data_IF_389757542045
#
_entry.id   IF_389757542045
#
_cell.length_a   1.000
_cell.length_b   1.000
_cell.length_c   1.000
_cell.angle_alpha   90.00
_cell.angle_beta   90.00
_cell.angle_gamma   90.00
#
_symmetry.space_group_name_H-M   'P 1'
#
loop_
_entity.id
_entity.type
_entity.pdbx_description
1 polymer ?
#
# COMPACT_ATOMS: atom_id res chain seq x y z
N UNK A 1 1.18 17.71 7.45
CA UNK A 1 -0.32 16.53 7.46
C UNK A 1 0.16 15.26 7.81
N UNK A 2 -0.44 14.57 8.48
CA UNK A 2 0.11 13.30 8.69
C UNK A 2 0.20 11.96 8.44
N UNK A 3 1.08 11.69 7.82
CA UNK A 3 1.21 10.38 6.72
C UNK A 3 1.43 9.24 7.48
N UNK A 4 0.57 7.79 6.89
CA UNK A 4 0.82 6.78 7.51
C UNK A 4 1.27 6.16 6.06
N UNK A 5 1.89 4.88 6.24
CA UNK A 5 1.67 3.79 6.09
C UNK A 5 1.32 2.88 6.36
N UNK A 6 0.69 1.83 5.75
CA UNK A 6 0.09 0.31 6.17
C UNK A 6 0.62 -0.38 5.10
N UNK A 7 1.50 -1.65 5.86
CA UNK A 7 2.34 -2.48 5.10
C UNK A 7 1.11 -3.74 6.03
N UNK A 8 0.65 -4.34 4.69
CA UNK A 8 -0.09 -5.44 4.97
C UNK A 8 0.91 -6.80 4.41
N UNK A 9 0.90 -7.61 5.90
CA UNK A 9 1.76 -8.86 5.65
C UNK A 9 1.26 -10.17 5.91
N UNK A 10 1.86 -11.14 4.82
CA UNK A 10 0.90 -12.79 5.72
C UNK A 10 2.04 -13.83 4.56
N UNK A 11 2.69 -14.08 5.94
CA UNK A 11 3.93 -15.32 5.27
C UNK A 11 5.08 -14.66 4.29
N UNK A 12 5.53 -13.48 5.12
CA UNK A 12 6.45 -12.44 4.50
C UNK A 12 7.71 -12.06 5.46
N UNK A 13 8.37 -13.17 5.68
CA UNK A 13 9.39 -13.49 7.01
C UNK A 13 10.35 -13.64 6.01
N UNK A 14 10.57 -13.54 5.25
CA UNK A 14 12.18 -13.58 4.17
C UNK A 14 12.19 -12.06 3.43
N UNK A 15 10.54 -10.88 3.08
CA UNK A 15 11.29 -9.84 2.48
C UNK A 15 10.67 -9.03 3.57
N UNK A 16 10.21 -8.81 4.27
CA UNK A 16 9.33 -7.36 5.36
C UNK A 16 10.48 -6.69 5.47
N UNK A 17 11.49 -7.03 6.07
CA UNK A 17 13.06 -6.40 6.55
C UNK A 17 13.34 -5.26 5.42
N UNK A 18 13.79 -6.51 4.62
CA UNK A 18 13.92 -5.81 2.81
C UNK A 18 13.08 -4.58 2.40
N UNK A 19 11.82 -4.97 2.59
CA UNK A 19 10.52 -3.83 2.23
C UNK A 19 10.68 -2.84 2.97
N UNK A 20 11.15 -3.16 4.36
CA UNK A 20 11.12 -1.84 5.49
C UNK A 20 12.64 -0.54 5.04
N UNK A 21 13.63 -1.54 4.69
CA UNK A 21 14.90 -0.73 4.19
C UNK A 21 14.93 0.09 2.85
N UNK A 22 13.71 -0.78 2.16
CA UNK A 22 14.06 0.12 0.91
C UNK A 22 12.84 1.73 1.21
N UNK A 23 11.99 2.00 1.81
CA UNK A 23 11.52 2.96 1.94
C UNK A 23 12.75 4.17 2.34
N UNK A 24 12.40 5.04 1.28
CA UNK A 24 13.17 6.08 0.82
C UNK A 24 13.39 6.85 2.00
N UNK A 25 14.72 7.16 2.98
CA UNK A 25 15.25 7.82 4.19
C UNK A 25 14.47 9.09 4.15
N UNK A 26 14.18 9.83 3.40
CA UNK A 26 13.78 11.32 2.94
C UNK A 26 12.49 11.62 3.22
N UNK A 27 11.76 10.15 2.32
CA UNK A 27 10.28 9.96 2.74
C UNK A 27 9.91 9.71 4.14
N UNK A 28 11.03 8.68 4.62
CA UNK A 28 10.86 7.92 6.29
C UNK A 28 10.48 9.53 7.33
N UNK A 29 11.24 10.52 6.88
CA UNK A 29 11.48 11.60 7.98
C UNK A 29 9.75 12.58 7.89
N UNK A 30 9.12 12.14 6.88
CA UNK A 30 7.86 12.83 6.97
C UNK A 30 6.67 11.71 7.45
N UNK A 31 6.95 10.86 7.30
CA UNK A 31 6.18 9.74 8.11
C UNK A 31 5.77 9.84 9.28
N UNK A 32 4.61 9.92 9.81
CA UNK A 32 3.99 10.06 11.15
C UNK A 32 4.06 8.73 12.01
N UNK A 33 3.78 8.03 11.27
CA UNK A 33 3.45 6.19 11.79
C UNK A 33 3.52 5.42 9.97
N UNK A 34 3.71 4.22 10.81
CA UNK A 34 4.01 3.14 9.63
C UNK A 34 3.23 1.71 10.69
N UNK A 35 1.99 1.43 9.85
CA UNK A 35 1.72 -0.18 10.68
C UNK A 35 2.01 -0.91 9.83
N UNK A 36 2.93 -1.91 10.32
CA UNK A 36 2.87 -3.45 10.11
C UNK A 36 1.72 -4.36 10.24
N UNK A 37 0.62 -4.58 9.46
CA UNK A 37 -0.39 -5.84 10.04
C UNK A 37 -0.14 -6.87 9.59
N UNK A 38 0.82 -8.18 10.46
CA UNK A 38 0.37 -9.56 9.87
C UNK A 38 -0.95 -10.05 10.10
N UNK A 39 -1.20 -10.83 8.99
CA UNK A 39 -2.51 -11.60 9.22
C UNK A 39 -2.64 -13.09 9.39
N UNK A 40 -2.29 -13.47 10.75
CA UNK A 40 -2.19 -14.97 10.95
C UNK A 40 -1.16 -15.37 10.52
N UNK A 41 0.23 -15.10 10.29
CA UNK A 41 1.03 -15.99 8.91
C UNK A 41 1.60 -16.78 9.85
N UNK A 42 1.58 -17.89 9.10
CA UNK A 42 2.36 -19.30 9.59
C UNK A 42 4.04 -19.35 9.50
N UNK A 43 4.73 -18.36 9.51
CA UNK A 43 5.61 -18.20 9.54
C UNK A 43 6.22 -17.33 10.29
N UNK A 44 7.96 -16.60 10.68
CA UNK A 44 8.55 -15.79 11.06
C UNK A 44 7.96 -14.44 11.45
N UNK A 45 6.79 -14.02 10.13
CA UNK A 45 6.68 -12.68 9.95
C UNK A 45 6.33 -12.03 10.78
N UNK A 46 5.45 -12.16 12.31
CA UNK A 46 5.58 -11.39 13.19
C UNK A 46 6.78 -11.03 13.82
N UNK A 47 7.55 -12.17 14.18
CA UNK A 47 8.87 -12.05 15.18
C UNK A 47 10.18 -11.27 14.12
N UNK A 48 9.84 -10.98 12.76
CA UNK A 48 10.84 -10.08 12.00
C UNK A 48 10.21 -9.29 11.91
N UNK A 49 9.27 -8.21 12.26
CA UNK A 49 8.74 -6.90 12.18
C UNK A 49 9.03 -6.98 13.61
N UNK A 50 8.95 -7.30 14.37
CA UNK A 50 9.21 -6.68 16.20
C UNK A 50 10.35 -6.72 16.08
N UNK A 51 11.64 -7.73 15.73
CA UNK A 51 13.24 -7.74 15.52
C UNK A 51 13.45 -6.24 15.13
N UNK A 52 12.95 -6.07 13.71
CA UNK A 52 13.03 -4.52 12.87
C UNK A 52 12.67 -3.19 13.77
N UNK A 53 11.87 -3.37 14.46
CA UNK A 53 11.54 -2.49 15.55
C UNK A 53 12.00 -1.65 15.88
N UNK A 54 12.89 -2.92 17.08
CA UNK A 54 13.87 -2.61 17.92
C UNK A 54 15.01 -2.08 17.55
N UNK A 55 15.48 -2.57 16.66
CA UNK A 55 16.46 -2.09 15.47
C UNK A 55 16.21 -0.66 14.70
N UNK A 56 14.95 -0.33 14.51
CA UNK A 56 14.81 1.11 13.34
C UNK A 56 14.46 2.22 14.12
N UNK A 57 14.54 3.18 13.38
CA UNK A 57 14.49 4.46 13.80
C UNK A 57 12.74 5.22 12.93
N UNK A 58 12.54 3.90 12.09
CA UNK A 58 11.03 4.52 11.47
C UNK A 58 10.04 4.13 12.66
N UNK A 59 9.31 4.87 12.41
CA UNK A 59 7.62 5.24 13.85
C UNK A 59 6.74 3.97 13.17
N UNK A 60 7.32 2.56 13.69
CA UNK A 60 6.61 1.19 13.29
C UNK A 60 5.78 1.03 14.46
N UNK A 61 4.58 0.00 13.91
CA UNK A 61 4.11 -0.14 15.18
C UNK A 61 3.92 -1.68 14.41
N UNK A 62 4.07 -2.57 15.26
CA UNK A 62 3.80 -4.38 14.44
C UNK A 62 2.53 -4.40 15.46
N UNK A 63 1.70 -4.93 14.20
CA UNK A 63 0.33 -6.01 15.19
C UNK A 63 0.02 -7.56 13.78
N UNK A 64 -0.13 -8.22 14.56
CA UNK A 64 -0.39 -9.49 14.38
C UNK A 64 -2.01 -10.16 14.65
N UNK A 65 -3.11 -10.23 13.63
CA UNK A 65 -4.02 -10.65 13.95
C UNK A 65 -4.07 -12.28 14.40
N UNK A 66 -5.09 -12.44 15.23
CA UNK A 66 -5.29 -13.81 15.66
C UNK A 66 -5.65 -14.61 14.82
N UNK A 67 -6.55 -14.55 13.59
CA UNK A 67 -7.40 -15.33 12.86
C UNK A 67 -6.90 -14.41 11.28
N UNK A 68 -6.43 -15.35 9.82
CA UNK A 68 -6.38 -14.61 8.90
C UNK A 68 -7.82 -13.82 8.60
N UNK A 69 -7.39 -12.73 8.48
CA UNK A 69 -8.79 -11.81 8.10
C UNK A 69 -9.06 -11.58 6.71
N UNK A 70 -8.02 -12.57 5.38
CA UNK A 70 -7.63 -12.57 4.21
C UNK A 70 -7.52 -10.50 3.69
N UNK A 71 -6.81 -10.30 2.75
CA UNK A 71 -6.30 -9.29 2.30
C UNK A 71 -7.03 -8.19 2.27
N UNK A 72 -8.56 -8.37 2.17
CA UNK A 72 -9.63 -7.11 2.06
C UNK A 72 -9.58 -6.62 3.55
N UNK A 73 -9.53 -7.78 4.70
CA UNK A 73 -10.09 -7.84 5.85
C UNK A 73 -8.67 -6.64 6.96
N UNK A 74 -7.80 -7.57 6.33
CA UNK A 74 -6.52 -6.87 6.94
C UNK A 74 -6.30 -5.26 6.22
N UNK A 75 -6.45 -5.19 5.31
CA UNK A 75 -6.95 -3.70 5.00
C UNK A 75 -7.72 -2.82 5.55
N UNK A 76 -8.86 -3.49 5.82
CA UNK A 76 -9.60 -2.51 6.45
C UNK A 76 -9.38 -2.38 7.85
N UNK A 77 -8.27 -3.51 8.44
CA UNK A 77 -7.62 -2.80 10.06
C UNK A 77 -6.86 -2.37 9.73
N UNK A 78 -6.24 -1.98 8.96
CA UNK A 78 -5.37 -0.86 8.69
C UNK A 78 -5.17 0.57 8.23
N UNK A 79 -6.90 0.53 7.52
CA UNK A 79 -7.78 1.57 7.38
C UNK A 79 -8.51 2.58 8.37
N UNK A 80 -9.15 1.61 9.44
CA UNK A 80 -9.43 1.76 10.81
C UNK A 80 -8.72 2.61 11.56
N UNK A 81 -7.50 1.71 11.66
CA UNK A 81 -6.23 2.24 12.34
C UNK A 81 -5.61 3.61 11.78
N UNK A 82 -5.43 4.03 10.61
CA UNK A 82 -5.27 5.52 10.02
C UNK A 82 -6.16 6.58 10.30
N UNK A 83 -7.76 5.53 10.84
CA UNK A 83 -8.90 6.37 11.13
C UNK A 83 -8.81 7.21 12.49
N UNK A 84 -8.57 5.99 13.72
CA UNK A 84 -8.42 6.43 14.81
C UNK A 84 -6.81 7.21 15.16
N UNK A 85 -5.81 7.09 14.35
CA UNK A 85 -4.56 7.56 14.94
C UNK A 85 -5.24 9.17 13.93
N UNK A 86 -6.11 9.84 14.17
CA UNK A 86 -6.18 10.79 12.99
C UNK A 86 -5.13 11.23 11.86
N UNK A 87 -4.88 10.51 11.12
CA UNK A 87 -3.60 11.10 10.81
C UNK A 87 -4.75 11.39 8.96
N UNK A 88 -3.54 12.30 8.19
CA UNK A 88 -4.92 13.27 6.88
C UNK A 88 -4.62 12.02 5.85
N UNK A 89 -3.80 10.79 5.74
CA UNK A 89 -3.65 10.07 4.63
C UNK A 89 -2.90 8.82 4.80
N UNK A 90 -3.15 7.54 4.20
CA UNK A 90 -2.62 6.64 4.19
C UNK A 90 -2.15 5.84 2.87
N UNK A 91 -0.91 5.06 2.54
CA UNK A 91 -0.86 4.53 1.90
C UNK A 91 -0.21 3.09 2.00
N UNK A 92 -1.08 2.28 1.43
CA UNK A 92 -1.06 0.96 0.95
C UNK A 92 0.32 0.20 0.67
N UNK A 93 1.17 -0.48 1.46
CA UNK A 93 2.13 -1.20 0.58
C UNK A 93 2.18 -3.20 0.76
N UNK A 94 2.78 -3.64 0.46
CA UNK A 94 2.91 -5.03 0.57
C UNK A 94 4.04 -5.84 1.29
N UNK A 95 4.15 -5.99 2.41
CA UNK A 95 5.46 -6.77 2.93
C UNK A 95 6.08 -8.00 1.75
N UNK A 96 5.47 -8.50 0.83
CA UNK A 96 6.17 -9.49 0.05
C UNK A 96 7.03 -8.98 -0.76
N UNK A 97 6.80 -7.54 -0.67
CA UNK A 97 7.87 -6.43 -1.86
C UNK A 97 6.83 -7.05 -3.14
N UNK A 98 5.80 -6.74 -3.59
CA UNK A 98 5.19 -6.84 -4.74
C UNK A 98 4.90 -5.54 -5.32
N UNK A 99 5.14 -4.41 -4.48
CA UNK A 99 5.30 -2.93 -4.72
C UNK A 99 6.20 -2.34 -4.26
N UNK A 100 7.20 -1.66 -5.05
CA UNK A 100 8.10 -0.74 -4.60
C UNK A 100 8.17 0.18 -3.93
N UNK A 101 8.66 0.39 -2.51
CA UNK A 101 8.48 1.48 -1.54
C UNK A 101 9.30 2.72 -1.71
N UNK A 102 9.99 2.87 -2.98
CA UNK A 102 10.51 4.21 -3.52
C UNK A 102 9.44 5.02 -4.40
N UNK A 103 8.32 4.69 -4.41
CA UNK A 103 7.29 5.17 -4.89
C UNK A 103 6.00 5.46 -3.95
N UNK A 104 6.20 5.41 -2.84
CA UNK A 104 5.36 5.55 -1.91
C UNK A 104 5.84 7.49 -1.78
N UNK A 105 6.88 8.12 -1.82
CA UNK A 105 6.62 9.57 -2.05
C UNK A 105 5.60 10.25 -3.12
N UNK A 106 5.41 9.85 -4.55
CA UNK A 106 5.22 10.34 -5.61
C UNK A 106 3.51 9.59 -5.76
N UNK A 107 2.95 8.31 -4.76
CA UNK A 107 2.07 8.12 -4.43
C UNK A 107 1.00 8.99 -3.53
N UNK A 108 2.02 9.54 -2.52
CA UNK A 108 0.78 10.70 -1.55
C UNK A 108 0.78 11.70 -2.25
N UNK A 109 2.42 12.47 -3.01
CA UNK A 109 2.27 13.72 -3.50
C UNK A 109 0.85 14.60 -3.87
N UNK A 110 -0.10 13.57 -4.62
CA UNK A 110 -1.28 14.28 -5.55
C UNK A 110 -2.11 14.62 -4.36
N UNK A 111 -2.00 13.45 -2.51
CA UNK A 111 -3.34 13.95 -1.72
C UNK A 111 -2.13 14.81 -0.79
N UNK A 112 -1.11 15.24 -0.56
CA UNK A 112 -0.39 16.04 -0.02
C UNK A 112 -1.09 17.55 -0.60
N UNK A 113 -0.83 17.67 -2.06
CA UNK A 113 -1.09 19.06 -2.70
C UNK A 113 -2.56 19.27 -2.98
N UNK A 114 -3.14 18.67 -2.35
CA UNK A 114 -4.95 18.36 -2.90
C UNK A 114 -5.40 18.58 -3.78
N UNK A 115 -5.01 17.63 -4.51
CA UNK A 115 -4.89 17.83 -6.45
C UNK A 115 -5.60 16.13 -6.26
N UNK A 116 -5.96 15.60 -5.16
CA UNK A 116 -6.77 13.88 -5.22
C UNK A 116 -6.73 13.55 -3.50
N UNK A 117 -7.95 12.95 -3.63
CA UNK A 117 -8.49 11.99 -2.54
C UNK A 117 -7.86 10.97 -2.26
N UNK A 118 -7.99 9.93 -3.62
CA UNK A 118 -7.35 8.53 -3.94
C UNK A 118 -6.66 8.28 -5.20
N UNK A 119 -5.15 7.91 -4.38
CA UNK A 119 -4.19 7.60 -6.12
C UNK A 119 -4.04 5.88 -5.65
N UNK A 120 -3.97 5.70 -7.32
CA UNK A 120 -3.53 4.29 -7.58
C UNK A 120 -2.26 4.28 -8.37
N UNK A 121 -1.71 3.69 -7.98
CA UNK A 121 -0.38 2.85 -8.27
C UNK A 121 -0.88 2.29 -9.58
N UNK A 122 -0.15 2.52 -11.06
CA UNK A 122 -0.35 1.97 -12.12
C UNK A 122 0.83 1.22 -13.07
N UNK A 123 0.95 0.11 -13.27
CA UNK A 123 1.75 -0.33 -14.24
C UNK A 123 1.73 -0.25 -15.84
N UNK A 124 0.24 0.41 -15.97
CA UNK A 124 0.08 0.26 -17.53
C UNK A 124 0.20 2.19 -17.56
N UNK A 125 0.76 3.01 -16.88
CA UNK A 125 0.58 4.68 -16.40
C UNK A 125 1.67 4.72 -17.87
N UNK A 126 3.04 3.94 -17.48
CA UNK A 126 4.07 3.88 -18.58
C UNK A 126 3.87 3.02 -20.29
N UNK A 127 3.54 3.67 -20.80
CA UNK A 127 3.88 2.93 -22.09
C UNK A 127 4.55 1.86 -22.31
N UNK A 128 4.10 0.50 -22.39
CA UNK A 128 5.08 -0.59 -22.59
C UNK A 128 5.82 -1.62 -21.18
N UNK A 129 5.20 -0.13 -20.30
CA UNK A 129 5.48 -0.77 -18.63
C UNK A 129 5.09 -2.06 -17.80
N UNK A 130 4.15 -2.06 -18.06
CA UNK A 130 3.35 -3.33 -17.33
C UNK A 130 4.30 -4.86 -18.25
N UNK A 131 4.18 -4.44 -19.55
CA UNK A 131 4.86 -5.90 -20.61
C UNK A 131 6.41 -5.98 -20.33
N UNK A 132 6.86 -5.40 -19.98
CA UNK A 132 8.79 -5.09 -20.02
C UNK A 132 8.69 -5.48 -18.47
N UNK A 133 7.74 -5.49 -17.21
CA UNK A 133 7.67 -5.57 -16.06
C UNK A 133 7.38 -7.36 -15.83
N UNK A 134 7.61 -8.20 -16.72
CA UNK A 134 6.99 -9.60 -16.84
C UNK A 134 5.37 -9.43 -16.88
N UNK A 135 4.50 -8.61 -17.07
CA UNK A 135 3.34 -8.96 -16.93
C UNK A 135 2.59 -10.04 -18.61
N UNK A 136 1.99 -10.76 -18.16
CA UNK A 136 1.91 -11.80 -19.44
C UNK A 136 0.52 -11.15 -19.86
N UNK A 137 0.51 -11.65 -21.50
CA UNK A 137 -0.37 -10.86 -22.46
C UNK A 137 -1.43 -10.59 -22.31
N UNK A 138 -2.13 -11.94 -21.78
CA UNK A 138 -3.32 -12.38 -21.50
C UNK A 138 -3.98 -10.93 -20.46
N UNK A 139 -3.41 -11.51 -19.34
CA UNK A 139 -3.36 -10.34 -17.86
C UNK A 139 -3.56 -9.00 -18.67
N UNK A 140 -2.62 -8.37 -19.24
CA UNK A 140 -2.78 -7.31 -19.67
C UNK A 140 -4.10 -6.72 -20.35
N UNK A 141 -4.05 -7.62 -21.46
CA UNK A 141 -5.09 -7.26 -22.90
C UNK A 141 -6.69 -7.41 -21.82
N UNK A 142 -6.65 -8.34 -20.58
CA UNK A 142 -8.00 -8.54 -19.89
C UNK A 142 -8.05 -7.14 -19.00
N UNK A 143 -7.00 -7.15 -18.48
CA UNK A 143 -6.58 -5.21 -17.62
C UNK A 143 -7.01 -4.27 -17.86
N UNK A 144 -6.63 -4.27 -19.69
CA UNK A 144 -7.15 -2.92 -20.04
C UNK A 144 -8.48 -2.57 -20.33
N UNK A 145 -9.12 -4.03 -21.07
CA UNK A 145 -10.69 -4.08 -21.27
C UNK A 145 -11.31 -3.34 -20.33
N UNK A 146 -11.03 -4.30 -18.97
CA UNK A 146 -11.86 -4.30 -17.61
C UNK A 146 -11.88 -2.52 -17.33
N UNK A 147 -10.47 -2.03 -16.92
CA UNK A 147 -10.62 -0.78 -17.04
C UNK A 147 -11.37 0.17 -18.09
N UNK A 148 -11.19 -0.10 -19.17
CA UNK A 148 -12.22 0.60 -19.84
C UNK A 148 -13.25 1.04 -19.49
N UNK A 149 -13.84 -0.67 -19.21
CA UNK A 149 -15.47 -0.52 -18.98
C UNK A 149 -15.97 -0.06 -17.93
N UNK A 150 -15.07 -0.31 -16.71
CA UNK A 150 -14.69 0.44 -15.35
C UNK A 150 -14.69 1.77 -15.51
N UNK A 151 -13.72 2.59 -16.24
CA UNK A 151 -13.96 3.95 -16.64
C UNK A 151 -14.95 4.55 -17.16
N UNK A 152 -15.53 3.69 -17.80
CA UNK A 152 -17.09 4.06 -18.49
C UNK A 152 -18.26 4.04 -17.52
N UNK A 153 -18.22 3.16 -16.96
CA UNK A 153 -19.09 2.70 -15.68
C UNK A 153 -19.22 3.79 -14.49
N UNK A 154 -18.38 4.37 -13.85
CA UNK A 154 -17.87 5.25 -12.97
C UNK A 154 -17.46 6.71 -13.34
N UNK A 155 -17.28 6.79 -15.04
CA UNK A 155 -17.06 8.21 -15.53
C UNK A 155 -15.94 8.73 -15.15
N UNK A 156 -14.56 7.67 -15.05
CA UNK A 156 -13.42 8.69 -14.78
C UNK A 156 -12.28 8.30 -15.40
N UNK A 157 -11.37 8.36 -15.36
CA UNK A 157 -10.32 7.98 -16.41
C UNK A 157 -8.85 7.43 -15.53
N UNK A 158 -9.45 6.47 -14.99
CA UNK A 158 -8.02 5.68 -14.62
C UNK A 158 -7.41 4.99 -15.26
N UNK A 159 -5.84 4.42 -15.68
CA UNK A 159 -5.06 3.60 -16.47
C UNK A 159 -5.02 2.16 -16.12
N UNK A 160 -5.29 2.25 -14.66
CA UNK A 160 -5.45 0.62 -14.17
C UNK A 160 -6.27 0.90 -13.17
N UNK A 161 -7.08 -0.29 -12.60
CA UNK A 161 -8.26 -0.19 -11.65
C UNK A 161 -7.86 -1.54 -10.90
N UNK A 162 -6.97 -2.67 -11.19
CA UNK A 162 -6.90 -3.82 -10.59
C UNK A 162 -5.37 -3.66 -9.93
N UNK A 163 -4.42 -2.44 -9.27
CA UNK A 163 -3.82 -2.29 -8.94
C UNK A 163 -3.99 -2.39 -6.63
N UNK A 164 -3.25 -2.70 -6.32
CA UNK A 164 -3.30 -3.17 -5.33
C UNK A 164 -1.99 -1.53 -4.13
N UNK A 165 -1.56 -1.12 -4.70
CA UNK A 165 -1.02 0.05 -4.64
C UNK A 165 -1.83 1.00 -4.84
N UNK A 166 -2.42 1.72 -3.09
CA UNK A 166 -3.12 2.73 -3.36
C UNK A 166 -2.77 3.72 -1.86
N UNK A 167 -3.50 4.89 -2.32
CA UNK A 167 -3.05 6.11 -1.30
C UNK A 167 -4.59 6.22 -1.12
N UNK A 168 -5.15 6.96 0.18
CA UNK A 168 -5.96 7.57 0.70
C UNK A 168 -5.71 8.66 1.47
N UNK A 169 -7.11 9.66 1.05
CA UNK A 169 -7.41 10.69 2.07
C UNK A 169 -8.11 9.67 3.30
N UNK A 170 -7.69 10.22 4.68
CA UNK A 170 -8.56 10.11 6.01
C UNK A 170 -9.71 10.53 5.68
N UNK A 171 -9.49 11.32 5.19
CA UNK A 171 -10.88 12.24 4.49
C UNK A 171 -12.04 11.87 3.75
N UNK A 172 -11.50 10.95 2.46
CA UNK A 172 -12.27 10.16 2.43
C UNK A 172 -12.47 8.81 2.52
N UNK A 173 -12.03 8.62 3.09
CA UNK A 173 -12.21 6.75 3.83
C UNK A 173 -13.24 7.20 4.45
N UNK A 174 -13.44 8.15 5.67
CA UNK A 174 -14.54 8.70 6.58
C UNK A 174 -16.10 8.69 5.81
N UNK A 175 -16.10 8.60 4.59
CA UNK A 175 -16.97 8.83 3.97
C UNK A 175 -17.81 7.56 3.74
N UNK A 176 -16.79 6.29 3.56
CA UNK A 176 -17.48 4.90 3.78
C UNK A 176 -17.70 4.27 4.84
#
# INVERSE_FOLDING_TARGET
MKIGVLIVAYNAQATLSRVLDRIPIDFAKQVDSILVCDDASTDDTHNVGLDYQSKSQLPLTIVHHEINLGYGGNQKTGYQWALEKNLDLVVLLHGDGQYAPEYLPQMVAPIVSGRADVVFGSRMITQGGARRGGMPLYKFVGNKILTTLQNRLANVSLTEWHSGYRAYSVAALRKV
#
